data_IF_232787708575
#
_entry.id   IF_232787708575
#
_cell.length_a   1.000
_cell.length_b   1.000
_cell.length_c   1.000
_cell.angle_alpha   90.00
_cell.angle_beta   90.00
_cell.angle_gamma   90.00
#
_symmetry.space_group_name_H-M   'P 1'
#
loop_
_entity.id
_entity.type
_entity.pdbx_description
1 polymer ?
#
# COMPACT_ATOMS: atom_id res chain seq x y z
N UNK A 1 60.71 60.97 48.28
CA UNK A 1 60.50 61.45 46.95
C UNK A 1 61.19 60.52 46.05
N UNK A 2 60.36 60.54 45.02
CA UNK A 2 61.45 59.76 43.56
C UNK A 2 60.25 60.26 42.70
N UNK A 3 60.22 61.21 42.08
CA UNK A 3 59.65 61.90 40.42
C UNK A 3 60.58 60.64 39.63
N UNK A 4 59.89 60.26 38.04
CA UNK A 4 60.08 60.17 37.18
C UNK A 4 59.03 59.94 36.31
N UNK A 5 58.01 60.32 35.20
CA UNK A 5 58.48 61.16 34.19
C UNK A 5 58.69 59.71 32.90
N UNK A 6 56.94 59.54 31.91
CA UNK A 6 56.49 60.35 30.62
C UNK A 6 57.70 59.10 29.96
N UNK A 7 56.28 59.40 28.39
CA UNK A 7 56.58 58.86 27.04
C UNK A 7 57.19 57.40 26.52
N UNK A 8 56.51 56.92 25.42
CA UNK A 8 55.88 57.55 23.94
C UNK A 8 54.91 56.40 23.83
N UNK A 9 54.11 57.18 22.35
CA UNK A 9 53.62 56.97 21.36
C UNK A 9 53.86 55.54 20.82
N UNK A 10 52.26 54.77 19.94
CA UNK A 10 52.60 53.89 18.92
C UNK A 10 51.33 53.36 18.41
N UNK A 11 50.99 53.79 17.28
CA UNK A 11 50.13 53.91 16.44
C UNK A 11 49.90 52.52 15.59
N UNK A 12 49.44 51.75 15.24
CA UNK A 12 48.98 50.66 14.14
C UNK A 12 47.61 49.96 14.38
N UNK A 13 46.82 50.54 13.10
CA UNK A 13 45.32 50.24 13.08
C UNK A 13 45.12 48.77 12.47
N UNK A 14 43.94 48.25 13.62
CA UNK A 14 43.38 46.88 12.10
C UNK A 14 42.31 47.11 12.92
N UNK A 15 41.01 47.24 12.48
CA UNK A 15 39.45 46.83 12.77
C UNK A 15 39.40 46.10 11.82
N UNK A 16 38.35 44.91 13.16
CA UNK A 16 37.26 43.96 13.09
C UNK A 16 36.16 43.69 13.49
N UNK A 17 35.25 44.54 12.93
CA UNK A 17 33.85 44.10 13.77
C UNK A 17 33.55 42.99 14.85
N UNK A 18 33.01 42.50 15.91
CA UNK A 18 32.41 43.37 16.72
C UNK A 18 31.59 42.62 17.57
N UNK A 19 31.07 43.23 18.56
CA UNK A 19 30.10 42.48 19.90
C UNK A 19 30.48 42.01 21.35
N UNK A 20 30.12 42.90 21.98
CA UNK A 20 30.68 42.93 23.25
C UNK A 20 28.71 42.99 23.82
N UNK A 21 28.82 42.03 24.26
CA UNK A 21 27.33 42.34 25.83
C UNK A 21 28.14 40.79 27.24
N UNK A 22 28.54 41.25 28.31
CA UNK A 22 28.27 40.56 29.69
C UNK A 22 27.06 41.07 30.10
N UNK A 23 26.46 39.98 31.09
CA UNK A 23 25.58 40.18 32.04
C UNK A 23 25.53 39.11 32.96
N UNK A 24 26.40 39.53 34.21
CA UNK A 24 26.75 38.92 35.12
C UNK A 24 25.50 39.08 36.12
N UNK A 25 25.05 37.69 36.46
CA UNK A 25 24.77 38.11 38.13
C UNK A 25 23.11 37.28 38.44
N UNK A 26 22.66 36.14 39.25
CA UNK A 26 22.10 36.18 40.67
C UNK A 26 22.30 34.94 40.68
N UNK A 27 22.91 34.60 42.03
CA UNK A 27 22.83 33.03 42.51
C UNK A 27 21.46 33.15 43.58
N UNK A 28 20.53 32.48 43.47
CA UNK A 28 19.20 32.98 44.63
C UNK A 28 18.37 31.25 44.60
N UNK A 29 18.40 30.40 45.40
CA UNK A 29 16.77 29.82 45.46
C UNK A 29 16.55 28.36 45.09
N UNK A 30 17.08 27.44 45.58
CA UNK A 30 16.27 26.22 46.07
C UNK A 30 15.72 25.33 45.50
N UNK A 31 15.84 24.09 45.48
CA UNK A 31 15.45 22.50 45.35
C UNK A 31 15.38 22.69 43.43
N UNK A 32 15.39 21.97 42.41
CA UNK A 32 15.09 20.95 41.50
C UNK A 32 15.85 19.73 41.49
N UNK A 33 15.01 18.59 42.03
CA UNK A 33 15.01 17.29 41.95
C UNK A 33 15.63 16.46 40.43
N UNK A 34 16.10 15.58 40.42
CA UNK A 34 16.55 14.98 39.67
C UNK A 34 15.94 15.25 38.30
N UNK A 35 16.82 15.92 36.80
CA UNK A 35 16.42 15.83 36.05
C UNK A 35 17.90 15.50 35.21
N UNK A 36 17.64 14.14 34.78
CA UNK A 36 18.23 13.68 33.45
C UNK A 36 17.64 13.89 32.33
N UNK A 37 17.68 14.62 31.71
CA UNK A 37 17.42 14.61 30.19
C UNK A 37 18.17 13.63 29.23
N UNK A 38 17.56 12.76 28.93
CA UNK A 38 18.50 12.29 27.48
C UNK A 38 18.16 12.33 26.22
N UNK A 39 19.27 12.00 25.47
CA UNK A 39 19.47 12.85 24.61
C UNK A 39 17.49 12.33 23.02
N UNK A 40 17.05 13.16 22.50
CA UNK A 40 15.85 13.03 21.82
C UNK A 40 16.02 11.93 20.82
N UNK A 41 14.94 10.94 21.31
CA UNK A 41 14.78 10.07 20.21
C UNK A 41 13.95 10.72 19.05
N UNK A 42 14.78 11.13 18.24
CA UNK A 42 13.93 11.44 16.70
C UNK A 42 13.20 10.07 16.14
N UNK A 43 11.99 10.06 16.46
CA UNK A 43 11.32 8.41 16.01
C UNK A 43 11.04 9.27 14.34
N UNK A 44 11.72 9.36 13.24
CA UNK A 44 11.17 9.52 11.52
C UNK A 44 10.37 8.91 11.34
N UNK A 45 8.98 9.17 11.05
CA UNK A 45 7.69 8.60 10.99
C UNK A 45 7.70 8.93 9.18
N UNK A 46 8.38 7.97 8.80
CA UNK A 46 7.86 7.89 7.01
C UNK A 46 6.41 7.72 6.99
N UNK A 47 6.27 8.81 5.66
CA UNK A 47 4.90 8.40 4.97
C UNK A 47 4.83 6.87 4.40
N UNK A 48 3.34 6.18 5.03
CA UNK A 48 2.94 4.76 4.85
C UNK A 48 2.48 4.90 3.64
N UNK A 49 3.10 4.37 2.48
CA UNK A 49 2.34 4.15 0.60
C UNK A 49 2.13 2.88 0.53
N UNK A 50 1.28 2.47 -0.05
CA UNK A 50 0.62 1.08 -1.19
C UNK A 50 0.45 1.74 -2.35
N UNK A 51 1.25 1.00 -2.88
CA UNK A 51 0.67 1.26 -4.63
C UNK A 51 0.22 -0.25 -5.37
N UNK A 52 -1.26 -0.80 -5.37
CA UNK A 52 -1.47 -1.53 -6.22
C UNK A 52 -2.18 -1.23 -7.81
N UNK A 53 -1.74 -1.79 -8.24
CA UNK A 53 -2.35 -2.30 -10.06
C UNK A 53 -3.28 -3.08 -10.54
N UNK A 54 -4.29 -3.39 -11.04
CA UNK A 54 -4.91 -4.44 -11.62
C UNK A 54 -4.92 -4.41 -13.11
N UNK A 55 -4.42 -5.35 -13.80
CA UNK A 55 -3.98 -6.06 -15.16
C UNK A 55 -4.69 -7.03 -15.25
N UNK A 56 -4.79 -6.28 -17.06
CA UNK A 56 -5.09 -8.29 -18.09
C UNK A 56 -4.32 -7.51 -18.99
N UNK A 57 -3.35 -8.94 -19.66
CA UNK A 57 -2.56 -8.59 -20.96
C UNK A 57 -3.71 -9.53 -22.01
N UNK A 58 -4.80 -9.83 -21.97
CA UNK A 58 -5.22 -10.80 -22.86
C UNK A 58 -6.45 -9.23 -23.72
N UNK A 59 -6.59 -9.52 -24.57
CA UNK A 59 -7.51 -8.32 -25.55
C UNK A 59 -8.88 -8.38 -24.88
N UNK A 60 -9.63 -6.94 -25.73
CA UNK A 60 -10.90 -6.89 -25.51
C UNK A 60 -12.18 -7.43 -26.15
N UNK A 61 -11.47 -8.33 -26.67
CA UNK A 61 -12.95 -8.93 -27.80
C UNK A 61 -12.72 -10.69 -27.65
N UNK A 62 -13.67 -11.23 -26.99
CA UNK A 62 -13.51 -12.63 -26.91
C UNK A 62 -14.90 -13.15 -27.48
N UNK A 63 -14.84 -13.99 -27.89
CA UNK A 63 -16.00 -14.83 -29.05
C UNK A 63 -16.22 -16.14 -27.99
N UNK A 64 -17.40 -15.74 -27.80
CA UNK A 64 -17.92 -17.34 -26.73
C UNK A 64 -18.07 -18.55 -27.61
N UNK A 65 -17.42 -19.63 -27.87
CA UNK A 65 -17.52 -20.82 -28.51
C UNK A 65 -17.85 -21.85 -27.30
N UNK A 66 -18.86 -22.60 -27.43
CA UNK A 66 -19.33 -23.85 -26.31
C UNK A 66 -18.51 -24.80 -26.48
N UNK A 67 -17.90 -24.86 -25.19
CA UNK A 67 -17.28 -26.21 -25.06
C UNK A 67 -15.28 -25.50 -24.67
N UNK A 68 -15.25 -23.94 -25.14
CA UNK A 68 -14.02 -23.72 -25.52
C UNK A 68 -13.47 -23.15 -24.33
N UNK A 69 -12.00 -22.21 -23.62
CA UNK A 69 -11.69 -22.17 -23.06
C UNK A 69 -11.30 -20.52 -23.65
N UNK A 70 -11.27 -19.39 -22.84
CA UNK A 70 -11.04 -18.02 -23.44
C UNK A 70 -10.02 -17.77 -22.17
N UNK A 71 -8.39 -17.92 -22.83
CA UNK A 71 -7.58 -16.88 -22.04
C UNK A 71 -7.56 -15.38 -21.45
N UNK A 72 -7.80 -15.53 -19.97
CA UNK A 72 -7.92 -14.31 -19.31
C UNK A 72 -6.44 -14.54 -18.38
N UNK A 73 -5.86 -13.04 -17.84
CA UNK A 73 -5.13 -13.53 -17.16
C UNK A 73 -4.74 -11.98 -16.44
N UNK A 74 -6.52 -11.66 -15.42
CA UNK A 74 -6.09 -10.71 -14.67
C UNK A 74 -5.35 -11.05 -13.57
N UNK A 75 -4.85 -10.00 -13.10
CA UNK A 75 -3.88 -10.33 -11.94
C UNK A 75 -3.70 -8.82 -10.92
N UNK A 76 -3.53 -8.90 -9.75
CA UNK A 76 -2.96 -7.45 -8.78
C UNK A 76 -1.65 -7.67 -8.72
N UNK A 77 -1.30 -6.36 -9.04
CA UNK A 77 0.15 -6.15 -8.94
C UNK A 77 0.55 -5.43 -7.52
N UNK A 78 1.69 -5.56 -6.62
CA UNK A 78 1.68 -4.98 -5.64
C UNK A 78 3.17 -4.26 -6.04
N UNK A 79 3.29 -2.89 -6.00
CA UNK A 79 4.51 -2.18 -6.57
C UNK A 79 5.12 -2.09 -5.60
N UNK A 80 6.82 -2.01 -6.08
CA UNK A 80 7.88 -1.73 -4.72
C UNK A 80 7.57 -0.79 -4.08
N UNK A 81 8.06 -0.49 -3.19
CA UNK A 81 8.31 0.18 -1.78
C UNK A 81 6.92 -0.09 -1.33
N UNK A 82 5.85 -0.49 -1.41
CA UNK A 82 4.58 -1.05 -0.71
C UNK A 82 4.93 -1.69 0.45
N UNK A 83 3.88 -1.09 1.54
CA UNK A 83 4.51 -1.30 2.43
C UNK A 83 3.46 -2.68 3.02
N UNK A 84 3.66 -3.82 4.08
CA UNK A 84 3.01 -4.68 4.24
C UNK A 84 1.48 -5.07 4.32
N UNK A 85 0.80 -5.00 3.58
CA UNK A 85 -0.57 -4.53 3.38
C UNK A 85 -1.73 -6.27 3.33
N UNK A 86 -2.96 -6.49 3.12
CA UNK A 86 -4.01 -7.11 2.60
C UNK A 86 -4.30 -6.77 1.15
N UNK A 87 -4.31 -7.30 0.49
CA UNK A 87 -5.08 -7.26 -1.27
C UNK A 87 -6.28 -7.65 -1.14
N UNK A 88 -7.34 -7.15 -1.29
CA UNK A 88 -8.53 -7.89 -1.50
C UNK A 88 -9.23 -7.68 -2.82
N UNK A 89 -10.00 -8.24 -3.72
CA UNK A 89 -10.50 -8.90 -4.75
C UNK A 89 -11.62 -8.99 -4.42
N UNK A 90 -12.44 -8.46 -4.90
CA UNK A 90 -14.46 -8.27 -5.33
C UNK A 90 -14.36 -8.81 -6.81
N UNK A 91 -15.16 -10.22 -6.73
CA UNK A 91 -15.38 -10.63 -7.98
C UNK A 91 -16.86 -10.84 -8.34
N UNK A 92 -17.54 -9.90 -9.58
CA UNK A 92 -18.47 -9.52 -9.08
C UNK A 92 -19.13 -9.98 -11.19
N UNK A 93 -19.77 -11.16 -11.06
CA UNK A 93 -20.52 -11.41 -12.45
C UNK A 93 -22.22 -11.04 -12.79
N UNK A 94 -22.25 -10.66 -13.72
CA UNK A 94 -23.08 -10.59 -14.19
C UNK A 94 -24.41 -11.59 -13.70
N UNK A 95 -25.65 -11.47 -13.91
CA UNK A 95 -26.92 -12.79 -13.69
C UNK A 95 -27.09 -13.56 -14.46
N UNK A 96 -26.53 -13.16 -15.58
CA UNK A 96 -26.37 -14.60 -16.51
C UNK A 96 -25.36 -15.26 -16.87
N UNK A 97 -23.96 -14.72 -15.91
CA UNK A 97 -22.64 -15.22 -16.11
C UNK A 97 -23.00 -16.72 -16.37
N UNK A 98 -23.06 -17.34 -15.21
CA UNK A 98 -22.95 -18.70 -14.90
C UNK A 98 -24.18 -19.30 -15.78
N UNK A 99 -25.10 -18.59 -16.52
CA UNK A 99 -25.86 -19.49 -17.65
C UNK A 99 -24.69 -20.10 -18.82
N UNK A 100 -23.93 -19.27 -19.07
CA UNK A 100 -23.04 -19.18 -20.12
C UNK A 100 -21.49 -19.80 -19.98
N UNK A 101 -21.18 -19.72 -18.83
CA UNK A 101 -19.76 -19.45 -18.47
C UNK A 101 -18.84 -19.78 -17.08
N UNK A 102 -17.86 -19.91 -16.81
CA UNK A 102 -17.12 -20.88 -15.59
C UNK A 102 -16.33 -19.93 -15.34
N UNK A 103 -15.76 -19.41 -14.45
CA UNK A 103 -14.58 -18.96 -13.85
C UNK A 103 -14.64 -19.37 -11.98
N UNK A 104 -13.08 -19.61 -12.51
CA UNK A 104 -12.80 -19.90 -10.91
C UNK A 104 -11.63 -19.49 -10.33
N UNK A 105 -11.50 -19.19 -9.26
CA UNK A 105 -10.58 -18.08 -8.62
C UNK A 105 -9.63 -18.95 -7.73
N UNK A 106 -8.04 -18.80 -8.37
CA UNK A 106 -7.14 -19.95 -7.79
C UNK A 106 -6.60 -19.55 -6.58
N UNK A 107 -7.25 -20.53 -5.95
CA UNK A 107 -7.67 -20.68 -4.15
C UNK A 107 -6.48 -22.09 -3.78
N UNK A 108 -5.42 -22.10 -4.32
CA UNK A 108 -4.94 -23.38 -4.03
C UNK A 108 -3.78 -22.80 -2.74
N UNK A 109 -2.27 -23.64 -2.63
CA UNK A 109 -2.26 -23.03 -1.84
C UNK A 109 -0.98 -21.85 -2.16
N UNK A 110 -0.76 -21.01 -0.92
CA UNK A 110 -0.12 -19.47 -1.75
C UNK A 110 -0.95 -18.58 -2.46
N UNK A 111 -2.03 -18.77 -2.61
CA UNK A 111 -2.58 -18.42 -3.69
C UNK A 111 -3.66 -17.47 -3.05
N UNK A 112 -4.97 -17.15 -3.74
CA UNK A 112 -6.24 -16.04 -2.81
C UNK A 112 -6.62 -17.47 -2.06
N UNK A 113 -7.13 -16.65 -0.85
CA UNK A 113 -8.21 -16.92 0.01
C UNK A 113 -9.68 -16.38 0.37
N UNK A 114 -10.98 -17.25 0.23
CA UNK A 114 -11.93 -16.59 0.09
C UNK A 114 -12.39 -15.97 1.54
N UNK A 115 -13.01 -15.10 1.74
CA UNK A 115 -13.45 -14.23 3.22
C UNK A 115 -14.39 -14.87 3.34
N UNK A 116 -14.69 -15.42 4.64
CA UNK A 116 -15.54 -15.58 5.35
C UNK A 116 -16.82 -14.63 5.36
N UNK A 117 -17.94 -14.80 5.24
CA UNK A 117 -18.62 -14.34 4.91
C UNK A 117 -19.42 -13.29 3.54
N UNK A 118 -18.26 -13.34 2.81
CA UNK A 118 -18.62 -12.69 1.38
C UNK A 118 -18.63 -13.71 0.50
N UNK A 119 -19.57 -13.83 -0.40
CA UNK A 119 -19.41 -15.18 -1.68
C UNK A 119 -18.50 -14.56 -2.88
N UNK A 120 -18.42 -13.33 -3.10
CA UNK A 120 -17.51 -12.66 -3.87
C UNK A 120 -15.89 -12.29 -3.81
N UNK A 121 -15.98 -12.03 -2.33
CA UNK A 121 -14.31 -11.31 -1.84
C UNK A 121 -13.61 -12.65 -1.50
N UNK A 122 -12.28 -11.96 -2.28
CA UNK A 122 -11.18 -12.95 -2.17
C UNK A 122 -10.05 -11.72 -1.42
N UNK A 123 -8.84 -12.39 -0.72
CA UNK A 123 -7.83 -11.88 -0.17
C UNK A 123 -6.28 -12.70 -0.02
N UNK A 124 -5.63 -11.78 0.13
CA UNK A 124 -4.03 -12.02 0.56
C UNK A 124 -3.71 -11.10 1.18
N UNK A 125 -2.45 -11.78 2.21
CA UNK A 125 -1.38 -11.25 2.89
C UNK A 125 -0.40 -10.91 2.10
N UNK A 126 0.26 -9.82 1.86
CA UNK A 126 1.15 -9.42 1.31
C UNK A 126 2.36 -8.65 1.83
N UNK A 127 3.74 -8.93 2.22
CA UNK A 127 4.48 -8.48 2.86
C UNK A 127 4.81 -6.93 2.15
N UNK A 128 5.96 -6.65 2.98
CA UNK A 128 6.38 -5.38 2.75
C UNK A 128 7.50 -5.31 1.59
N UNK A 129 7.31 -4.84 0.29
CA UNK A 129 8.23 -4.66 -0.93
C UNK A 129 9.04 -4.09 -1.07
N UNK A 130 10.49 -4.62 -1.22
CA UNK A 130 11.85 -3.52 -1.17
C UNK A 130 11.72 -2.82 -2.72
N UNK A 131 13.05 -2.12 -2.97
CA UNK A 131 13.11 -1.24 -3.77
C UNK A 131 13.28 -1.55 -5.48
N UNK A 132 13.37 -3.07 -5.33
CA UNK A 132 13.75 -3.70 -6.68
C UNK A 132 12.65 -4.94 -6.88
N UNK A 133 11.48 -5.08 -6.37
CA UNK A 133 10.80 -6.35 -6.38
C UNK A 133 9.14 -5.63 -6.43
N UNK A 134 8.06 -5.78 -7.30
CA UNK A 134 6.86 -5.78 -7.59
C UNK A 134 6.28 -7.60 -7.60
N UNK A 135 5.48 -7.70 -7.04
CA UNK A 135 4.48 -9.12 -7.04
C UNK A 135 3.31 -9.24 -7.79
N UNK A 136 3.01 -10.09 -8.49
CA UNK A 136 2.09 -10.42 -9.28
C UNK A 136 1.03 -11.42 -8.85
N UNK A 137 0.10 -11.18 -8.78
CA UNK A 137 -1.03 -12.38 -7.91
C UNK A 137 -2.46 -12.28 -9.04
N UNK A 138 -1.91 -13.73 -9.97
CA UNK A 138 -2.96 -13.70 -11.11
C UNK A 138 -4.24 -14.53 -10.50
N UNK A 139 -5.03 -14.22 -10.64
CA UNK A 139 -6.52 -14.59 -9.75
C UNK A 139 -7.82 -15.26 -10.27
N UNK A 140 -7.05 -16.00 -11.79
CA UNK A 140 -7.99 -16.84 -12.40
C UNK A 140 -7.30 -18.11 -12.15
N UNK A 141 -7.60 -19.69 -11.73
CA UNK A 141 -7.13 -20.71 -12.20
C UNK A 141 -6.75 -21.19 -13.57
N UNK A 142 -5.59 -21.47 -13.93
CA UNK A 142 -5.23 -21.58 -14.98
C UNK A 142 -5.28 -20.25 -16.23
N UNK A 143 -5.04 -19.29 -15.50
CA UNK A 143 -5.85 -17.97 -16.46
C UNK A 143 -6.65 -18.03 -17.98
N UNK A 144 -7.66 -18.63 -17.38
CA UNK A 144 -8.86 -18.96 -18.01
C UNK A 144 -10.53 -18.86 -17.59
N UNK A 145 -11.53 -18.14 -18.47
CA UNK A 145 -12.70 -18.67 -18.48
C UNK A 145 -13.62 -19.69 -19.23
N UNK A 146 -13.77 -20.51 -19.04
CA UNK A 146 -14.38 -21.44 -19.48
C UNK A 146 -16.03 -21.50 -20.61
N UNK A 147 -16.25 -21.69 -21.69
CA UNK A 147 -17.64 -21.64 -22.18
C UNK A 147 -18.23 -22.66 -21.97
N UNK A 148 -19.71 -22.43 -21.62
CA UNK A 148 -20.61 -24.04 -21.23
C UNK A 148 -20.47 -24.83 -22.32
N UNK A 149 -20.33 -25.95 -22.34
CA UNK A 149 -20.77 -26.89 -23.64
C UNK A 149 -22.49 -26.85 -23.93
N UNK A 150 -22.90 -26.40 -22.81
CA UNK A 150 -24.88 -26.73 -23.00
C UNK A 150 -25.14 -24.86 -23.53
N UNK A 151 -24.04 -24.11 -24.14
CA UNK A 151 -24.42 -23.14 -24.77
C UNK A 151 -24.86 -23.63 -25.94
N UNK A 152 -26.13 -23.09 -26.47
CA UNK A 152 -26.47 -23.14 -27.48
C UNK A 152 -26.40 -21.80 -28.69
N UNK A 153 -26.66 -21.44 -30.06
CA UNK A 153 -26.62 -21.28 -30.89
C UNK A 153 -27.91 -20.42 -30.71
N UNK A 154 -29.00 -20.36 -30.45
CA UNK A 154 -29.65 -19.72 -29.72
C UNK A 154 -29.83 -18.90 -28.72
N UNK A 155 -29.34 -19.77 -27.60
CA UNK A 155 -29.23 -18.67 -26.54
C UNK A 155 -28.09 -17.27 -26.62
N UNK A 156 -27.01 -17.48 -27.63
CA UNK A 156 -26.01 -16.86 -28.16
C UNK A 156 -26.61 -15.31 -28.95
N UNK A 157 -27.64 -16.12 -30.05
CA UNK A 157 -28.32 -14.71 -30.75
C UNK A 157 -29.45 -14.03 -30.05
N UNK A 158 -29.59 -14.21 -29.12
CA UNK A 158 -30.45 -13.52 -27.96
C UNK A 158 -29.72 -12.54 -27.41
N UNK A 159 -28.30 -12.65 -27.01
CA UNK A 159 -27.95 -11.82 -26.31
C UNK A 159 -27.51 -10.57 -27.03
N UNK A 160 -27.70 -8.91 -26.51
CA UNK A 160 -27.15 -7.76 -26.94
C UNK A 160 -25.93 -6.97 -26.10
N UNK A 161 -25.29 -6.15 -26.62
CA UNK A 161 -24.28 -6.02 -25.62
C UNK A 161 -24.56 -5.22 -24.49
N UNK A 162 -25.71 -4.58 -23.94
CA UNK A 162 -25.80 -4.74 -22.56
C UNK A 162 -26.62 -6.02 -22.05
N UNK A 163 -26.52 -7.26 -22.44
CA UNK A 163 -26.72 -8.59 -21.67
C UNK A 163 -26.08 -9.36 -21.59
N UNK A 164 -24.34 -8.98 -22.56
CA UNK A 164 -23.28 -9.68 -22.70
C UNK A 164 -23.17 -10.53 -21.15
N UNK A 165 -22.42 -11.63 -20.87
CA UNK A 165 -22.15 -12.24 -19.31
C UNK A 165 -20.92 -11.35 -19.05
N UNK A 166 -21.21 -10.80 -18.41
CA UNK A 166 -19.56 -9.93 -17.60
C UNK A 166 -19.08 -10.54 -16.02
N UNK A 167 -17.74 -10.58 -16.51
CA UNK A 167 -16.86 -10.82 -15.14
C UNK A 167 -15.62 -9.87 -15.04
N UNK A 168 -16.47 -9.31 -13.72
CA UNK A 168 -15.67 -7.70 -13.41
C UNK A 168 -14.84 -8.24 -12.18
N UNK A 169 -13.40 -7.46 -12.33
CA UNK A 169 -12.87 -7.69 -11.07
C UNK A 169 -12.31 -6.35 -10.42
N UNK A 170 -12.46 -6.13 -9.44
CA UNK A 170 -12.20 -5.01 -8.19
C UNK A 170 -11.33 -4.99 -6.92
N UNK A 171 -9.89 -4.40 -7.09
CA UNK A 171 -9.23 -4.58 -6.49
C UNK A 171 -9.31 -3.80 -5.17
N UNK A 172 -8.55 -3.48 -3.90
CA UNK A 172 -8.25 -2.75 -2.87
C UNK A 172 -7.15 -2.87 -1.63
N UNK A 173 -6.66 -2.55 -1.31
CA UNK A 173 -5.62 -2.81 -0.39
C UNK A 173 -5.35 -2.16 0.65
N UNK A 174 -4.88 -2.52 1.70
CA UNK A 174 -5.48 -2.08 3.13
C UNK A 174 -3.88 -2.42 3.85
N UNK A 175 -3.48 -1.55 4.71
CA UNK A 175 -2.79 -1.14 4.94
C UNK A 175 -2.40 -1.92 6.60
N UNK A 176 -0.99 -3.14 6.66
CA UNK A 176 -1.37 -3.78 8.11
C UNK A 176 -0.35 -2.47 8.69
N UNK A 177 -0.72 -2.38 10.25
CA UNK A 177 -0.05 -2.06 10.97
C UNK A 177 0.19 -2.51 12.40
N UNK A 178 1.39 -2.76 13.04
CA UNK A 178 1.79 -3.44 14.04
C UNK A 178 2.63 -2.78 15.07
N UNK A 179 2.54 -2.97 16.46
CA UNK A 179 3.69 -2.58 17.49
C UNK A 179 4.82 -3.06 17.38
N UNK A 180 5.02 -3.92 15.96
CA UNK A 180 6.64 -3.87 16.08
C UNK A 180 6.38 -5.79 15.73
N UNK A 181 5.82 -6.62 16.52
CA UNK A 181 5.83 -8.24 16.47
C UNK A 181 4.73 -8.92 16.58
N UNK A 182 3.52 -7.85 16.10
CA UNK A 182 2.24 -8.73 16.01
C UNK A 182 1.52 -7.50 14.68
N UNK A 183 0.70 -8.54 13.74
CA UNK A 183 -0.31 -7.78 13.16
C UNK A 183 -1.46 -7.55 13.66
N UNK A 184 -1.90 -6.19 13.84
CA UNK A 184 -3.22 -5.76 14.61
C UNK A 184 -4.26 -6.20 14.23
N UNK A 185 -4.77 -5.93 12.69
CA UNK A 185 -5.91 -5.78 11.87
C UNK A 185 -6.39 -6.75 11.66
N UNK A 186 -7.35 -7.41 12.18
CA UNK A 186 -8.31 -8.59 11.37
C UNK A 186 -8.63 -8.12 9.71
N UNK A 187 -8.70 -9.77 9.20
CA UNK A 187 -9.23 -9.03 7.78
C UNK A 187 -10.57 -8.75 7.59
N UNK A 188 -11.43 -9.12 7.82
CA UNK A 188 -13.18 -8.79 8.56
C UNK A 188 -12.87 -6.89 8.77
N UNK A 189 -12.11 -6.38 9.52
CA UNK A 189 -11.90 -5.19 10.07
C UNK A 189 -11.53 -4.38 8.35
N UNK A 190 -10.38 -4.86 7.85
CA UNK A 190 -9.54 -4.64 6.93
C UNK A 190 -10.51 -3.94 5.62
N UNK A 191 -11.28 -5.21 5.68
CA UNK A 191 -12.44 -5.14 4.46
C UNK A 191 -13.49 -3.84 4.54
N UNK A 192 -14.14 -3.86 5.92
CA UNK A 192 -14.57 -3.16 6.62
C UNK A 192 -14.27 -1.46 6.39
N UNK A 193 -13.02 -1.31 5.91
CA UNK A 193 -12.36 0.00 5.68
C UNK A 193 -12.98 0.34 4.22
N UNK A 194 -12.85 -0.69 3.06
CA UNK A 194 -12.65 -0.46 1.65
C UNK A 194 -13.99 -1.11 0.89
N UNK A 195 -15.19 -1.72 1.75
CA UNK A 195 -16.34 -2.34 1.37
C UNK A 195 -17.16 -0.95 0.92
N UNK A 196 -17.53 -0.51 0.11
CA UNK A 196 -18.23 0.63 -0.13
C UNK A 196 -19.85 0.23 -0.43
#
# INVERSE_FOLDING_TARGET
MKKIKGKSVGLVWALVLGGVVLVVGAIGGTMAWLVDTTESVENIFTVSDIDITLQESTGNAYKMIPGLTITKDPFVQVLKDSEACYVFVQVDKSENFDTYMTAVIDTGTDKWIKLDGYDNVYYRQVEATGDDASEKFYLLENNQVSVKETVTKEQMDVLTESTYPTLTFTAYAVQLYGDGDHTIMDVSDAWDLVKR
#
